data_IF_649907666825
#
_entry.id   IF_649907666825
#
_cell.length_a   1.000
_cell.length_b   1.000
_cell.length_c   1.000
_cell.angle_alpha   90.00
_cell.angle_beta   90.00
_cell.angle_gamma   90.00
#
_symmetry.space_group_name_H-M   'P 1'
#
loop_
_entity.id
_entity.type
_entity.pdbx_description
1 polymer ?
#
# COMPACT_ATOMS: atom_id res chain seq x y z
N UNK A 1 -5.13 8.41 10.55
CA UNK A 1 -5.88 8.30 9.41
C UNK A 1 -6.70 6.38 9.58
N UNK A 2 -7.24 6.01 9.16
CA UNK A 2 -7.45 5.00 9.04
C UNK A 2 -7.05 3.81 7.58
N UNK A 3 -6.37 2.99 7.45
CA UNK A 3 -6.21 2.70 5.67
C UNK A 3 -6.66 1.17 6.04
N UNK A 4 -7.74 0.84 4.35
CA UNK A 4 -7.77 -0.46 4.31
C UNK A 4 -7.32 -0.72 3.12
N UNK A 5 -7.23 -2.37 3.01
CA UNK A 5 -6.84 -2.68 1.66
C UNK A 5 -8.50 -3.37 1.07
N UNK A 6 -8.71 -3.33 0.25
CA UNK A 6 -9.71 -4.26 -0.36
C UNK A 6 -9.47 -4.51 -1.72
N UNK A 7 -10.35 -5.58 -2.25
CA UNK A 7 -10.58 -6.14 -3.49
C UNK A 7 -11.73 -5.07 -4.39
N UNK A 8 -11.55 -5.02 -5.62
CA UNK A 8 -12.54 -4.13 -6.59
C UNK A 8 -14.27 -4.39 -6.47
N UNK A 9 -14.30 -5.73 -5.26
CA UNK A 9 -15.36 -5.89 -5.09
C UNK A 9 -16.06 -5.22 -3.96
N UNK A 10 -15.32 -4.95 -3.56
CA UNK A 10 -15.29 -4.21 -2.26
C UNK A 10 -15.22 -5.05 -1.03
N UNK A 11 -14.27 -6.23 -0.78
CA UNK A 11 -14.32 -7.32 0.13
C UNK A 11 -12.98 -6.19 0.90
N UNK A 12 -12.77 -6.40 1.75
CA UNK A 12 -11.74 -5.54 2.98
C UNK A 12 -10.99 -6.54 3.63
N UNK A 13 -9.57 -7.18 2.84
CA UNK A 13 -8.18 -7.76 3.17
C UNK A 13 -7.91 -7.33 4.43
N UNK A 14 -7.53 -6.25 4.60
CA UNK A 14 -6.57 -5.71 5.61
C UNK A 14 -7.30 -4.14 6.50
N UNK A 15 -7.09 -3.81 7.62
CA UNK A 15 -7.25 -2.74 8.34
C UNK A 15 -6.14 -2.34 9.05
N UNK A 16 -5.53 -1.17 8.93
CA UNK A 16 -4.83 -0.61 10.10
C UNK A 16 -4.59 1.33 10.34
N UNK A 17 -4.10 1.27 11.19
CA UNK A 17 -3.91 2.64 11.57
C UNK A 17 -2.52 3.25 11.34
N UNK A 18 -2.89 4.43 10.39
CA UNK A 18 -1.56 5.33 10.48
C UNK A 18 -1.31 6.67 10.98
N UNK A 19 -0.06 7.40 11.91
CA UNK A 19 -0.36 8.61 12.22
C UNK A 19 -0.34 9.60 11.21
N UNK A 20 -0.44 10.56 10.73
CA UNK A 20 -0.78 11.53 10.01
C UNK A 20 0.17 12.65 10.98
N UNK A 21 1.48 13.25 10.00
CA UNK A 21 2.06 14.21 11.23
C UNK A 21 1.39 15.67 10.56
N UNK A 22 0.60 16.05 9.74
CA UNK A 22 0.44 17.10 8.54
C UNK A 22 -1.32 16.67 8.60
N UNK A 23 -2.08 17.79 8.47
CA UNK A 23 -3.50 17.99 8.21
C UNK A 23 -3.42 17.61 6.54
N UNK A 24 -2.51 17.71 5.47
CA UNK A 24 -2.97 17.70 4.25
C UNK A 24 -1.75 16.64 3.80
N UNK A 25 -2.27 15.98 3.11
CA UNK A 25 -1.37 15.05 2.13
C UNK A 25 -1.62 14.56 0.69
N UNK A 26 -0.47 14.58 0.12
CA UNK A 26 -0.52 14.37 -1.34
C UNK A 26 -0.79 12.67 -1.41
N UNK A 27 -1.30 12.05 -2.76
CA UNK A 27 -1.09 11.00 -2.84
C UNK A 27 -0.11 10.35 -2.47
N UNK A 28 1.46 10.72 -3.06
CA UNK A 28 2.44 10.17 -2.94
C UNK A 28 2.63 10.02 -1.80
N UNK A 29 2.25 10.84 -1.05
CA UNK A 29 2.94 11.04 0.47
C UNK A 29 2.23 10.23 1.27
N UNK A 30 1.10 9.46 1.07
CA UNK A 30 -0.14 8.72 1.47
C UNK A 30 0.65 7.29 1.30
N UNK A 31 1.17 7.50 -0.05
CA UNK A 31 1.96 6.13 -0.61
C UNK A 31 2.97 5.97 0.28
N UNK A 32 3.90 7.05 0.29
CA UNK A 32 5.20 6.90 0.87
C UNK A 32 5.10 6.13 2.46
N UNK A 33 4.24 6.58 3.44
CA UNK A 33 3.87 6.60 4.69
C UNK A 33 3.46 4.84 4.53
N UNK A 34 2.67 4.66 4.22
CA UNK A 34 2.11 2.87 4.26
C UNK A 34 3.15 2.42 3.63
N UNK A 35 4.00 2.11 2.76
CA UNK A 35 5.50 1.95 1.73
C UNK A 35 6.09 1.74 3.17
N UNK A 36 6.64 2.85 3.73
CA UNK A 36 7.70 3.05 5.09
C UNK A 36 6.93 2.44 6.15
N UNK A 37 6.09 2.19 6.44
CA UNK A 37 5.32 1.66 8.06
C UNK A 37 5.43 0.02 7.57
N UNK A 38 4.77 -0.42 6.40
CA UNK A 38 4.93 -1.51 6.16
C UNK A 38 5.96 -2.38 6.25
N UNK A 39 6.98 -1.88 5.60
CA UNK A 39 8.36 -2.14 5.17
C UNK A 39 9.54 -2.68 6.84
N UNK A 40 9.23 -1.35 7.06
CA UNK A 40 9.19 -1.27 8.90
C UNK A 40 9.17 -2.65 9.91
N UNK A 41 7.82 -2.67 9.52
CA UNK A 41 7.01 -3.74 10.23
C UNK A 41 7.53 -5.05 9.97
N UNK A 42 7.83 -5.20 8.87
CA UNK A 42 8.30 -6.48 8.17
C UNK A 42 9.72 -6.53 8.54
N UNK A 43 10.52 -5.97 8.31
CA UNK A 43 12.19 -5.98 8.93
C UNK A 43 12.63 -5.59 10.17
N UNK A 44 11.49 -5.56 11.00
CA UNK A 44 11.92 -5.63 12.42
C UNK A 44 10.94 -7.07 12.74
N UNK A 45 10.21 -7.72 12.10
CA UNK A 45 9.72 -9.49 12.56
C UNK A 45 10.16 -10.27 11.56
N UNK A 46 10.26 -10.11 10.51
CA UNK A 46 11.12 -11.27 9.20
C UNK A 46 9.95 -11.75 9.07
N UNK A 47 8.94 -12.26 8.99
CA UNK A 47 7.80 -12.99 8.49
C UNK A 47 7.64 -13.65 7.29
N UNK A 48 6.89 -14.89 7.35
CA UNK A 48 7.14 -15.56 5.52
C UNK A 48 6.68 -14.89 4.55
N UNK A 49 5.15 -14.14 5.19
CA UNK A 49 4.95 -13.55 4.28
C UNK A 49 4.92 -12.04 4.39
N UNK A 50 4.97 -11.46 3.00
CA UNK A 50 4.85 -10.14 2.99
C UNK A 50 3.98 -9.38 2.88
N UNK A 51 2.91 -8.60 4.06
CA UNK A 51 1.71 -8.38 3.23
C UNK A 51 1.72 -6.81 3.05
N UNK A 52 2.97 -6.38 2.05
CA UNK A 52 2.66 -5.43 1.52
C UNK A 52 1.73 -4.82 0.08
N UNK A 53 2.12 -3.98 -0.27
CA UNK A 53 1.01 -2.96 -1.31
C UNK A 53 1.73 -3.78 -3.12
N UNK A 54 3.04 -3.52 -2.50
CA UNK A 54 3.73 -4.25 -4.05
C UNK A 54 4.76 -5.02 -3.45
N UNK A 55 4.94 -6.05 -5.04
CA UNK A 55 5.60 -7.05 -5.15
C UNK A 55 7.29 -6.36 -5.10
N UNK A 56 8.14 -7.10 -3.44
CA UNK A 56 9.26 -6.93 -3.00
C UNK A 56 10.30 -7.84 -4.08
N UNK A 57 11.55 -7.78 -4.38
CA UNK A 57 12.21 -8.37 -5.29
C UNK A 57 12.61 -9.53 -4.86
N UNK A 58 12.64 -10.71 -5.70
CA UNK A 58 12.59 -12.50 -5.67
C UNK A 58 11.96 -12.74 -4.48
N UNK A 59 10.46 -11.95 -4.55
CA UNK A 59 9.31 -12.31 -3.66
C UNK A 59 7.99 -13.74 -4.78
N UNK A 60 7.78 -14.22 -4.38
CA UNK A 60 6.60 -15.15 -5.09
C UNK A 60 5.09 -14.57 -4.60
N UNK A 61 4.14 -14.42 -5.43
CA UNK A 61 3.16 -14.27 -5.10
C UNK A 61 2.34 -15.76 -3.97
N UNK A 62 1.62 -14.86 -2.76
CA UNK A 62 0.72 -15.40 -1.96
C UNK A 62 -0.58 -14.97 -1.77
N UNK A 63 -1.49 -16.24 -1.20
CA UNK A 63 -2.59 -15.39 -0.99
C UNK A 63 -2.70 -14.66 0.11
N UNK A 64 -2.71 -13.31 -0.75
CA UNK A 64 -2.95 -11.80 0.27
C UNK A 64 -1.53 -11.10 0.33
N UNK A 65 -0.70 -11.59 -0.27
CA UNK A 65 0.49 -11.35 0.20
C UNK A 65 1.52 -11.42 -0.89
N UNK A 66 2.89 -11.22 -0.48
CA UNK A 66 4.16 -12.10 -0.99
C UNK A 66 4.90 -12.85 -0.11
N UNK A 67 5.29 -13.96 -0.77
CA UNK A 67 6.42 -15.34 0.33
C UNK A 67 7.92 -14.61 -0.04
N UNK A 68 8.10 -14.23 0.82
CA UNK A 68 9.76 -14.11 0.67
C UNK A 68 10.65 -15.57 0.95
N UNK A 69 11.74 -15.43 -0.16
CA UNK A 69 12.57 -16.75 0.15
C UNK A 69 13.20 -17.13 1.10
N UNK A 70 14.02 -15.36 1.70
CA UNK A 70 14.68 -15.91 2.50
C UNK A 70 14.03 -14.67 3.45
N UNK A 71 14.45 -14.50 4.72
CA UNK A 71 14.40 -13.31 5.99
C UNK A 71 15.74 -12.29 5.38
N UNK A 72 15.16 -11.42 5.10
CA UNK A 72 16.15 -10.43 4.24
C UNK A 72 15.29 -9.03 4.58
N UNK A 73 16.26 -7.82 4.80
CA UNK A 73 15.67 -6.51 5.04
C UNK A 73 15.15 -5.92 3.47
N UNK A 74 13.91 -5.87 3.31
CA UNK A 74 13.02 -5.03 2.37
C UNK A 74 13.70 -3.05 2.13
N UNK A 75 13.93 -2.81 0.97
CA UNK A 75 14.58 -1.78 0.93
C UNK A 75 13.28 -1.08 0.81
N UNK A 76 12.74 0.24 1.81
CA UNK A 76 11.47 0.63 1.22
C UNK A 76 11.52 1.86 0.09
N UNK A 77 12.77 2.51 -0.37
CA UNK A 77 12.56 3.53 -1.04
C UNK A 77 12.46 2.95 -2.61
N UNK A 78 12.76 1.59 -2.31
CA UNK A 78 12.77 0.90 -3.94
C UNK A 78 11.28 0.72 -3.93
N UNK A 79 10.93 0.39 -2.59
CA UNK A 79 9.01 -0.46 -2.22
C UNK A 79 7.88 0.80 -2.87
N UNK A 80 8.95 2.03 -2.38
CA UNK A 80 8.24 3.19 -2.41
C UNK A 80 8.09 3.45 -4.29
N UNK A 81 8.84 3.43 -4.81
CA UNK A 81 9.16 4.38 -6.46
C UNK A 81 8.23 2.63 -7.24
N UNK A 82 8.19 1.50 -6.87
CA UNK A 82 7.41 1.03 -7.25
C UNK A 82 5.92 0.94 -6.99
N UNK A 83 5.60 1.21 -5.71
CA UNK A 83 4.28 1.54 -5.79
C UNK A 83 3.52 3.25 -6.52
N UNK A 84 4.67 3.87 -6.56
CA UNK A 84 4.59 5.45 -7.00
C UNK A 84 4.25 5.17 -8.80
N UNK A 85 4.96 3.86 -9.13
CA UNK A 85 4.90 3.79 -10.61
C UNK A 85 3.26 2.45 -10.71
N UNK A 86 3.03 1.74 -9.76
CA UNK A 86 1.92 0.99 -10.05
C UNK A 86 0.48 1.82 -9.94
N UNK A 87 0.58 2.66 -9.09
CA UNK A 87 -0.27 3.86 -9.49
C UNK A 87 -0.93 4.53 -10.48
N UNK A 88 0.80 4.74 -10.95
CA UNK A 88 0.90 5.77 -12.77
C UNK A 88 0.09 4.58 -13.90
N UNK A 89 0.34 3.22 -13.37
CA UNK A 89 0.31 1.88 -14.46
C UNK A 89 -1.50 1.84 -13.89
N UNK A 90 -2.31 2.35 -12.81
CA UNK A 90 -3.71 2.02 -12.62
C UNK A 90 -3.37 0.05 -11.66
N UNK A 91 -2.34 -0.26 -11.56
CA UNK A 91 -2.33 -1.03 -10.37
C UNK A 91 -3.01 -1.16 -9.42
N UNK A 92 -3.57 -0.21 -9.13
CA UNK A 92 -4.67 0.07 -7.59
C UNK A 92 -5.01 1.11 -7.68
N UNK A 93 -5.95 1.20 -6.83
CA UNK A 93 -7.03 2.41 -6.51
C UNK A 93 -6.67 3.31 -5.67
N UNK A 94 -6.82 4.36 -4.98
CA UNK A 94 -6.75 5.16 -4.01
C UNK A 94 -7.90 5.90 -3.54
N UNK A 95 -8.13 5.54 -2.60
CA UNK A 95 -9.62 6.33 -2.43
C UNK A 95 -9.75 7.09 -0.95
N UNK A 96 -9.61 8.23 -0.62
CA UNK A 96 -9.48 9.16 -0.04
C UNK A 96 -11.15 9.54 0.80
N UNK A 97 -11.04 9.22 1.94
CA UNK A 97 -13.04 9.92 2.08
C UNK A 97 -13.95 9.35 0.84
N UNK A 98 -13.73 8.36 0.08
CA UNK A 98 -14.76 7.76 -1.00
C UNK A 98 -13.99 8.84 -1.69
N UNK A 99 -13.22 9.58 -2.61
CA UNK A 99 -12.79 10.09 -3.67
C UNK A 99 -11.64 9.53 -4.32
N UNK A 100 -11.72 9.37 -5.21
CA UNK A 100 -10.20 8.77 -5.99
C UNK A 100 -9.56 10.16 -6.06
N UNK A 101 -8.30 9.47 -5.76
CA UNK A 101 -6.97 9.77 -6.18
C UNK A 101 -6.40 9.53 -7.49
N UNK A 102 -6.38 10.90 -8.64
CA UNK A 102 -6.04 10.69 -9.48
C UNK A 102 -4.67 11.12 -10.36
N UNK A 103 -3.58 11.52 -9.28
CA UNK A 103 -2.49 11.96 -9.78
C UNK A 103 -1.88 11.91 -8.28
N UNK A 104 -0.67 11.54 -8.18
CA UNK A 104 0.18 11.48 -7.18
C UNK A 104 0.19 12.73 -6.24
N UNK A 105 0.13 13.87 -7.15
CA UNK A 105 0.53 15.18 -6.99
C UNK A 105 -0.93 15.91 -5.86
N UNK A 106 -2.03 15.27 -6.10
CA UNK A 106 -3.29 15.71 -5.58
C UNK A 106 -3.29 15.52 -3.94
N UNK A 107 -4.01 16.97 -3.35
CA UNK A 107 -3.70 16.68 -2.12
C UNK A 107 -4.92 16.68 -1.05
N UNK A 108 -5.04 15.67 -0.41
CA UNK A 108 -6.31 15.54 0.25
C UNK A 108 -5.93 16.35 2.00
N UNK A 109 -7.34 16.25 2.60
CA UNK A 109 -7.58 17.06 3.67
C UNK A 109 -7.15 15.68 4.88
N UNK A 110 -6.74 15.26 5.79
CA UNK A 110 -6.43 14.17 6.66
C UNK A 110 -6.32 14.22 7.86
N UNK A 111 -7.61 13.76 8.50
CA UNK A 111 -7.95 13.84 9.75
C UNK A 111 -7.88 12.66 10.58
N UNK A 112 -8.26 12.73 11.93
CA UNK A 112 -7.87 11.46 12.91
C UNK A 112 -8.67 10.02 12.20
N UNK A 113 -10.51 10.91 11.84
CA UNK A 113 -11.07 10.04 11.13
C UNK A 113 -11.05 9.61 9.71
N UNK A 114 -10.14 10.46 8.70
CA UNK A 114 -10.14 9.86 7.61
C UNK A 114 -10.07 8.49 7.15
N UNK A 115 -10.84 7.99 6.20
CA UNK A 115 -10.49 6.62 5.98
C UNK A 115 -10.00 6.35 4.20
N UNK A 116 -8.86 6.09 4.18
CA UNK A 116 -8.06 5.45 2.92
C UNK A 116 -7.90 4.22 2.69
N UNK A 117 -8.90 3.99 1.44
CA UNK A 117 -8.67 2.63 0.76
C UNK A 117 -7.88 2.29 -0.49
N UNK A 118 -6.74 1.12 -0.44
CA UNK A 118 -5.74 1.07 -1.27
C UNK A 118 -6.96 -0.43 -2.02
N UNK A 119 -7.14 -0.03 -3.34
CA UNK A 119 -8.34 -0.97 -4.17
C UNK A 119 -7.47 -1.69 -4.63
N UNK A 120 -6.83 -2.97 -4.43
CA UNK A 120 -6.08 -3.67 -5.11
C UNK A 120 -6.43 -4.79 -6.16
N UNK A 121 -6.43 -4.19 -7.44
CA UNK A 121 -6.11 -5.36 -8.33
C UNK A 121 -5.72 -6.53 -8.54
N UNK A 122 -6.50 -7.50 -8.51
CA UNK A 122 -5.78 -8.40 -8.88
C UNK A 122 -5.36 -9.04 -10.49
N UNK A 123 -3.95 -8.99 -10.90
CA UNK A 123 -4.09 -9.51 -12.32
C UNK A 123 -4.56 -10.35 -12.29
N UNK A 124 -4.98 -10.37 -13.85
CA UNK A 124 -5.82 -11.29 -14.38
C UNK A 124 -4.71 -12.85 -14.76
N UNK A 125 -5.43 -13.91 -14.12
CA UNK A 125 -4.07 -15.58 -13.91
C UNK A 125 -4.49 -15.66 -15.46
N UNK A 126 -3.14 -16.29 -16.04
CA UNK A 126 -2.99 -16.95 -17.07
C UNK A 126 -2.16 -15.62 -17.69
N UNK A 127 -2.26 -13.89 -17.26
CA UNK A 127 -1.61 -13.63 -18.07
C UNK A 127 0.06 -13.62 -17.26
#
# INVERSE_FOLDING_TARGET
>A
MTITDATPSGEKLRTFTLDSLTERMSVREIIRARIWQEVRDYNAKCGEIFHGLVQPTDAERALNGWRMKECRAIDWEQQFARACEAFERNGFFLLVADRQGESLDEVFEIRVETEVQFVKLTPLVGG
#
